data_IF_689380248955
#
_entry.id   IF_689380248955
#
_cell.length_a   1.000
_cell.length_b   1.000
_cell.length_c   1.000
_cell.angle_alpha   90.00
_cell.angle_beta   90.00
_cell.angle_gamma   90.00
#
_symmetry.space_group_name_H-M   'P 1'
#
loop_
_entity.id
_entity.type
_entity.pdbx_description
1 polymer ?
#
# COMPACT_ATOMS: atom_id res chain seq x y z
N UNK A 1 24.81 36.78 7.03
CA UNK A 1 23.19 36.81 6.23
C UNK A 1 22.30 35.55 6.52
N UNK A 2 21.53 35.24 6.78
CA UNK A 2 20.42 34.38 8.25
C UNK A 2 19.76 33.90 6.81
N UNK A 3 19.55 32.91 6.70
CA UNK A 3 18.34 32.10 5.46
C UNK A 3 17.19 31.51 6.69
N UNK A 4 16.34 32.48 6.32
CA UNK A 4 15.37 31.53 6.79
C UNK A 4 14.42 30.67 6.16
N UNK A 5 14.05 29.28 6.39
CA UNK A 5 13.49 28.17 5.81
C UNK A 5 12.14 28.66 6.55
N UNK A 6 11.09 28.52 5.84
CA UNK A 6 9.79 28.25 6.65
C UNK A 6 8.82 27.24 5.82
N UNK A 7 8.57 26.20 6.86
CA UNK A 7 8.27 25.02 6.83
C UNK A 7 6.96 24.98 7.00
N UNK A 8 5.68 25.42 6.15
CA UNK A 8 4.23 24.95 6.47
C UNK A 8 3.87 23.17 7.25
N UNK A 9 3.59 22.76 8.13
CA UNK A 9 2.97 21.79 8.31
C UNK A 9 1.45 21.88 8.35
N UNK A 10 0.96 20.83 7.90
CA UNK A 10 -0.77 21.11 7.85
C UNK A 10 -1.09 19.97 8.79
N UNK A 11 -1.50 19.83 9.76
CA UNK A 11 -2.57 19.57 10.79
C UNK A 11 -3.84 19.36 10.40
N UNK A 12 -4.39 17.80 10.86
CA UNK A 12 -5.54 17.07 10.44
C UNK A 12 -6.96 18.32 11.15
N UNK A 13 -7.60 18.37 10.56
CA UNK A 13 -9.16 19.42 10.79
C UNK A 13 -10.05 18.83 11.79
N UNK A 14 -10.14 19.81 12.80
CA UNK A 14 -10.73 20.06 13.85
C UNK A 14 -12.23 20.12 13.66
N UNK A 15 -13.14 19.81 14.41
CA UNK A 15 -14.36 19.21 13.64
C UNK A 15 -15.31 20.42 13.48
N UNK A 16 -15.35 21.67 13.08
CA UNK A 16 -15.60 22.80 12.95
C UNK A 16 -15.49 22.88 11.72
N UNK A 17 -14.45 22.35 10.58
CA UNK A 17 -14.23 22.26 9.52
C UNK A 17 -13.03 23.28 8.49
N UNK A 18 -12.32 24.58 9.45
CA UNK A 18 -11.49 25.57 9.23
C UNK A 18 -10.22 24.77 9.49
N UNK A 19 -9.19 25.39 8.33
CA UNK A 19 -7.67 24.64 8.53
C UNK A 19 -7.18 25.84 9.61
N UNK A 20 -7.06 24.99 10.82
CA UNK A 20 -6.10 25.96 11.58
C UNK A 20 -4.04 26.09 10.88
N UNK A 21 -4.03 26.88 10.31
CA UNK A 21 -2.53 27.09 10.19
C UNK A 21 -1.72 27.48 11.43
N UNK A 22 -0.71 26.89 11.94
CA UNK A 22 0.21 27.25 12.58
C UNK A 22 1.42 27.00 12.36
N UNK A 23 1.88 28.58 12.17
CA UNK A 23 2.85 29.04 11.67
C UNK A 23 4.01 28.88 12.87
N UNK A 24 5.04 27.98 12.28
CA UNK A 24 6.67 28.16 13.57
C UNK A 24 7.19 28.38 12.69
N UNK A 25 8.02 29.68 13.34
CA UNK A 25 9.21 30.27 13.24
C UNK A 25 10.34 30.04 14.40
N UNK A 26 10.82 28.93 13.21
CA UNK A 26 12.02 28.44 13.83
C UNK A 26 13.59 29.51 13.72
N UNK A 27 13.70 30.47 14.33
CA UNK A 27 15.17 31.04 14.53
C UNK A 27 16.57 30.31 15.19
N UNK A 28 17.09 29.89 13.76
CA UNK A 28 18.72 28.99 14.18
C UNK A 28 19.10 29.73 14.78
N UNK A 29 19.19 30.03 16.14
CA UNK A 29 20.56 30.57 17.07
C UNK A 29 21.29 29.21 18.03
N UNK A 30 21.57 28.16 17.56
CA UNK A 30 22.90 27.53 18.03
C UNK A 30 23.33 26.07 17.61
N UNK A 31 23.70 25.19 17.63
CA UNK A 31 23.97 23.77 17.41
C UNK A 31 23.34 22.69 18.24
N UNK A 32 23.30 23.36 19.69
CA UNK A 32 22.72 22.76 20.55
C UNK A 32 21.35 22.38 20.62
N UNK A 33 20.51 23.17 19.59
CA UNK A 33 19.13 23.24 20.08
C UNK A 33 18.55 22.15 18.64
N UNK A 34 19.52 21.66 17.60
CA UNK A 34 19.27 20.70 16.66
C UNK A 34 19.02 19.36 17.32
N UNK A 35 19.47 18.85 17.82
CA UNK A 35 19.49 18.22 19.11
C UNK A 35 18.79 17.77 19.66
N UNK A 36 18.27 18.68 20.52
CA UNK A 36 17.22 19.01 21.22
C UNK A 36 15.60 18.44 19.94
N UNK A 37 15.49 19.48 19.67
CA UNK A 37 14.23 18.63 18.68
C UNK A 37 14.33 17.84 17.87
N UNK A 38 15.19 17.00 17.59
CA UNK A 38 15.14 16.08 17.35
C UNK A 38 14.98 14.68 18.29
N UNK A 39 15.19 15.15 19.22
CA UNK A 39 14.49 14.08 20.56
C UNK A 39 13.10 13.91 20.69
N UNK A 40 13.07 15.14 20.52
CA UNK A 40 11.48 15.39 20.62
C UNK A 40 10.34 14.84 19.57
N UNK A 41 10.98 14.49 18.47
CA UNK A 41 10.27 14.22 17.28
C UNK A 41 10.53 12.49 17.22
N UNK A 42 11.50 12.29 18.20
CA UNK A 42 11.80 10.35 17.57
C UNK A 42 10.35 10.28 19.03
N UNK A 43 10.92 10.90 20.53
CA UNK A 43 9.78 10.72 21.23
C UNK A 43 8.45 10.61 20.40
N UNK A 44 7.74 11.85 20.01
CA UNK A 44 6.68 11.89 19.37
C UNK A 44 6.35 10.90 18.31
N UNK A 45 7.01 9.99 17.73
CA UNK A 45 7.16 9.14 16.95
C UNK A 45 6.70 7.66 17.53
N UNK A 46 6.96 7.34 18.64
CA UNK A 46 6.47 6.50 19.86
C UNK A 46 5.63 6.79 20.25
N UNK A 47 4.83 7.49 20.21
CA UNK A 47 3.40 7.88 20.78
C UNK A 47 2.89 7.69 19.53
N UNK A 48 2.81 7.50 18.28
CA UNK A 48 1.89 6.80 17.53
C UNK A 48 0.89 5.43 17.69
N UNK A 49 -0.25 5.39 17.98
CA UNK A 49 -0.94 4.14 18.04
C UNK A 49 -0.31 3.25 17.03
N UNK A 50 -0.01 2.03 17.54
CA UNK A 50 0.47 1.03 16.34
C UNK A 50 -0.62 0.99 15.70
N UNK A 51 -0.16 0.66 14.37
CA UNK A 51 -1.74 -0.15 13.56
C UNK A 51 -2.10 -1.15 14.24
N UNK A 52 -3.24 -1.21 14.63
CA UNK A 52 -4.21 -2.14 15.27
C UNK A 52 -4.74 -3.36 14.18
N UNK A 53 -3.95 -4.37 13.95
CA UNK A 53 -4.48 -5.48 13.03
C UNK A 53 -5.87 -5.98 13.11
N UNK A 54 -6.71 -5.72 12.42
CA UNK A 54 -8.49 -5.85 12.09
C UNK A 54 -8.40 -7.34 12.96
N UNK A 55 -9.23 -7.61 14.10
CA UNK A 55 -9.18 -8.61 14.74
C UNK A 55 -9.84 -9.61 13.96
N UNK A 56 -8.91 -10.97 14.05
CA UNK A 56 -8.96 -12.09 13.74
C UNK A 56 -10.27 -12.85 14.19
N UNK A 57 -11.00 -12.89 13.13
CA UNK A 57 -12.22 -13.60 13.13
C UNK A 57 -12.49 -14.72 13.34
N UNK A 58 -12.31 -15.18 15.05
CA UNK A 58 -12.40 -16.47 14.87
C UNK A 58 -13.71 -17.53 14.59
N UNK A 59 -13.87 -18.34 13.63
CA UNK A 59 -15.28 -19.33 13.55
C UNK A 59 -15.76 -18.57 12.31
N UNK A 60 -15.79 -18.29 11.32
CA UNK A 60 -16.24 -18.36 9.85
C UNK A 60 -16.02 -19.83 9.29
N UNK A 61 -16.96 -20.46 9.24
CA UNK A 61 -17.49 -21.54 8.13
C UNK A 61 -17.21 -21.18 7.07
N UNK A 62 -16.40 -21.65 5.95
CA UNK A 62 -16.09 -21.42 4.96
C UNK A 62 -17.50 -21.15 4.08
N UNK A 63 -18.46 -20.42 4.39
CA UNK A 63 -19.39 -19.60 3.61
C UNK A 63 -18.62 -18.97 2.31
N UNK A 64 -18.67 -19.04 1.19
CA UNK A 64 -18.23 -18.43 0.05
C UNK A 64 -18.21 -16.93 0.12
N UNK A 65 -16.96 -16.31 0.06
CA UNK A 65 -17.11 -15.04 0.59
C UNK A 65 -16.93 -14.35 -0.30
N UNK A 66 -18.16 -14.00 -1.47
CA UNK A 66 -18.62 -13.24 -2.34
C UNK A 66 -17.84 -11.95 -1.94
N UNK A 67 -16.69 -11.50 -2.67
CA UNK A 67 -16.09 -10.64 -2.54
C UNK A 67 -16.26 -9.28 -3.29
N UNK A 68 -16.87 -8.01 -3.15
CA UNK A 68 -17.32 -6.94 -3.52
C UNK A 68 -15.67 -6.85 -5.01
N UNK A 69 -16.40 -7.05 -6.16
CA UNK A 69 -15.10 -6.71 -7.08
C UNK A 69 -15.12 -5.03 -6.92
N UNK A 70 -15.31 -4.13 -6.12
CA UNK A 70 -15.23 -2.52 -6.41
C UNK A 70 -14.62 -2.49 -5.08
N UNK A 71 -14.63 -3.45 -3.81
CA UNK A 71 -13.21 -3.16 -2.35
C UNK A 71 -12.04 -3.35 -2.77
N UNK A 72 -11.26 -2.39 -2.51
CA UNK A 72 -9.61 -2.39 -2.70
C UNK A 72 -9.22 -3.28 -1.85
N UNK A 73 -9.98 -4.31 -1.02
CA UNK A 73 -9.15 -5.50 -0.67
C UNK A 73 -9.34 -6.51 -1.54
N UNK A 74 -10.15 -6.58 -2.57
CA UNK A 74 -9.94 -7.46 -3.49
C UNK A 74 -9.00 -8.00 -4.00
N UNK A 75 -7.93 -7.55 -4.09
CA UNK A 75 -6.60 -7.36 -4.66
C UNK A 75 -5.60 -8.48 -3.21
N UNK A 76 -6.04 -8.19 -1.90
CA UNK A 76 -5.25 -8.76 -0.40
C UNK A 76 -5.72 -10.31 -1.00
N UNK A 77 -7.48 -10.14 -1.39
CA UNK A 77 -8.20 -11.51 -1.27
C UNK A 77 -7.32 -12.52 -2.50
N UNK A 78 -7.19 -12.11 -3.36
CA UNK A 78 -6.76 -12.54 -4.86
C UNK A 78 -5.61 -13.20 -4.19
N UNK A 79 -4.71 -12.11 -3.95
CA UNK A 79 -3.05 -12.39 -3.85
C UNK A 79 -2.85 -13.26 -2.52
N UNK A 80 -3.51 -13.71 -1.93
CA UNK A 80 -3.71 -14.79 -0.09
C UNK A 80 -4.11 -15.71 -1.09
N UNK A 81 -5.19 -16.31 -1.94
CA UNK A 81 -5.55 -17.20 -3.02
C UNK A 81 -4.52 -17.74 -3.73
N UNK A 82 -4.24 -16.63 -4.47
CA UNK A 82 -3.08 -17.00 -5.55
C UNK A 82 -1.30 -17.64 -5.07
N UNK A 83 -1.12 -16.80 -4.01
CA UNK A 83 -0.05 -16.42 -3.31
C UNK A 83 0.58 -16.81 -1.82
N UNK A 84 -0.85 -16.70 -1.19
CA UNK A 84 -0.77 -16.53 -0.02
C UNK A 84 -0.70 -15.30 0.74
N UNK A 85 -0.65 -14.31 0.15
CA UNK A 85 -0.25 -13.14 0.59
C UNK A 85 1.06 -12.77 0.35
N UNK A 86 1.85 -13.10 -0.30
CA UNK A 86 3.75 -12.97 -0.92
C UNK A 86 3.78 -12.21 -1.89
N UNK A 87 3.80 -11.00 -1.75
CA UNK A 87 4.02 -10.01 -2.92
C UNK A 87 5.17 -9.96 -3.65
N UNK A 88 6.31 -10.56 -2.70
CA UNK A 88 7.63 -10.99 -2.81
C UNK A 88 7.84 -12.32 -3.68
N UNK A 89 6.69 -12.43 -3.99
CA UNK A 89 7.21 -14.14 -4.74
C UNK A 89 7.60 -14.35 -6.31
N UNK A 90 8.59 -14.84 -6.19
CA UNK A 90 9.54 -15.66 -7.68
C UNK A 90 9.40 -17.03 -7.50
N UNK A 91 9.20 -18.00 -6.82
CA UNK A 91 8.91 -19.43 -6.47
C UNK A 91 8.72 -20.30 -7.59
N UNK A 92 7.68 -19.71 -8.35
CA UNK A 92 7.12 -20.56 -9.72
C UNK A 92 7.90 -19.52 -11.10
N UNK A 93 8.84 -20.86 -11.87
CA UNK A 93 9.44 -20.37 -13.05
C UNK A 93 8.37 -19.66 -14.44
N UNK A 94 8.56 -17.95 -14.45
CA UNK A 94 8.04 -17.94 -15.25
C UNK A 94 6.42 -16.89 -14.97
N UNK A 95 6.54 -17.10 -13.83
CA UNK A 95 5.69 -16.30 -12.56
C UNK A 95 6.13 -15.90 -11.67
N UNK A 96 5.73 -14.44 -11.17
CA UNK A 96 6.06 -13.35 -10.04
C UNK A 96 5.36 -12.08 -9.99
N UNK A 97 5.10 -11.94 -8.67
CA UNK A 97 4.30 -11.18 -7.82
C UNK A 97 3.36 -12.04 -7.06
N UNK A 98 3.06 -10.86 -5.93
CA UNK A 98 1.79 -11.20 -5.12
C UNK A 98 0.43 -12.08 -6.17
N UNK A 99 0.03 -11.38 -7.15
CA UNK A 99 -0.98 -11.92 -8.06
C UNK A 99 -0.80 -13.03 -9.19
N UNK A 100 0.56 -13.43 -8.58
CA UNK A 100 1.48 -14.20 -10.23
C UNK A 100 1.00 -13.81 -11.28
N UNK A 101 1.76 -12.67 -12.25
CA UNK A 101 1.75 -12.39 -13.34
C UNK A 101 2.98 -13.20 -13.74
N UNK A 102 2.60 -13.94 -15.16
CA UNK A 102 2.97 -14.06 -16.12
C UNK A 102 4.42 -13.50 -16.59
N UNK A 103 5.69 -13.87 -16.47
CA UNK A 103 6.58 -12.46 -17.14
C UNK A 103 6.49 -11.78 -18.12
N UNK A 104 5.51 -12.41 -18.99
CA UNK A 104 5.02 -11.65 -20.22
C UNK A 104 4.15 -10.73 -20.34
N UNK A 105 3.02 -10.90 -19.02
CA UNK A 105 2.28 -10.16 -18.83
C UNK A 105 2.51 -8.85 -18.25
N UNK A 106 3.26 -9.13 -17.13
CA UNK A 106 4.01 -7.62 -16.66
C UNK A 106 4.31 -6.94 -17.86
N UNK A 107 5.66 -7.07 -18.30
CA UNK A 107 6.04 -7.02 -19.26
C UNK A 107 4.70 -5.96 -20.50
N UNK A 108 4.19 -6.92 -21.08
CA UNK A 108 3.10 -6.38 -22.01
C UNK A 108 1.96 -4.94 -21.46
N UNK A 109 1.90 -5.31 -20.28
CA UNK A 109 1.14 -4.42 -19.22
C UNK A 109 1.60 -3.29 -18.87
N UNK A 110 2.72 -3.21 -19.27
CA UNK A 110 4.04 -1.87 -19.14
C UNK A 110 4.35 -2.07 -17.44
N UNK A 111 4.41 -3.55 -16.93
CA UNK A 111 5.19 -3.39 -15.12
C UNK A 111 6.47 -3.19 -15.50
N UNK A 112 7.23 -3.25 -16.49
CA UNK A 112 8.61 -2.44 -16.58
C UNK A 112 8.76 -1.00 -15.99
N UNK A 113 8.11 -0.29 -16.09
CA UNK A 113 7.59 0.86 -15.53
C UNK A 113 8.33 1.33 -14.04
N UNK A 114 8.14 0.51 -13.16
CA UNK A 114 8.03 -0.04 -11.71
C UNK A 114 9.09 -0.74 -11.82
N UNK A 115 9.52 -2.35 -12.10
CA UNK A 115 10.51 -3.08 -11.85
C UNK A 115 10.67 -4.18 -13.00
N UNK A 116 11.93 -4.45 -13.25
CA UNK A 116 11.63 -6.41 -13.86
C UNK A 116 11.41 -6.80 -14.10
N UNK A 117 10.48 -7.70 -12.75
CA UNK A 117 9.67 -8.47 -12.21
C UNK A 117 8.94 -7.84 -11.09
N UNK A 118 7.64 -8.60 -11.03
CA UNK A 118 6.69 -8.73 -10.30
C UNK A 118 7.14 -8.42 -8.90
N UNK A 119 7.44 -9.41 -8.99
CA UNK A 119 8.32 -9.77 -7.62
C UNK A 119 9.02 -8.40 -6.96
N UNK A 120 9.84 -7.76 -7.37
CA UNK A 120 10.70 -6.62 -6.88
C UNK A 120 10.16 -5.34 -7.08
N UNK A 121 8.53 -5.21 -7.44
CA UNK A 121 7.34 -3.77 -7.58
C UNK A 121 6.68 -4.06 -5.97
N UNK A 122 6.74 -3.14 -5.71
CA UNK A 122 5.72 -2.99 -4.38
C UNK A 122 4.37 -3.15 -4.73
N UNK A 123 3.27 -4.01 -3.65
CA UNK A 123 2.16 -4.15 -3.48
C UNK A 123 1.07 -3.35 -4.42
N UNK A 124 1.35 -1.89 -4.45
CA UNK A 124 0.81 -1.05 -5.28
C UNK A 124 1.12 -1.06 -6.37
N UNK A 125 1.98 -1.14 -6.45
CA UNK A 125 2.32 -1.10 -8.41
C UNK A 125 1.70 -2.08 -9.05
N UNK A 126 1.86 -3.53 -8.24
CA UNK A 126 1.15 -4.53 -8.94
C UNK A 126 -0.32 -4.86 -9.18
N UNK A 127 -1.10 -3.98 -7.86
CA UNK A 127 -2.24 -3.54 -7.66
C UNK A 127 -2.73 -2.50 -9.52
N UNK A 128 -1.56 -1.72 -9.61
CA UNK A 128 -2.10 -0.43 -11.05
C UNK A 128 -1.66 -1.40 -11.99
N UNK A 129 -0.54 -2.51 -11.96
CA UNK A 129 -0.76 -3.29 -13.11
C UNK A 129 -2.10 -4.80 -13.33
N UNK A 130 -2.03 -5.64 -12.28
CA UNK A 130 -3.23 -6.22 -12.21
C UNK A 130 -4.47 -5.40 -12.84
N UNK A 131 -5.25 -4.21 -12.39
CA UNK A 131 -6.13 -3.34 -12.87
C UNK A 131 -6.30 -3.17 -14.53
N UNK A 132 -5.14 -2.95 -14.94
CA UNK A 132 -4.59 -2.91 -16.59
C UNK A 132 -5.02 -4.82 -17.14
N UNK A 133 -4.89 -5.57 -16.60
CA UNK A 133 -4.82 -6.76 -16.80
C UNK A 133 -6.28 -6.77 -16.89
N UNK A 134 -6.85 -6.43 -15.88
CA UNK A 134 -8.37 -6.61 -15.73
C UNK A 134 -9.04 -6.27 -16.33
N UNK A 135 -8.97 -4.74 -17.04
CA UNK A 135 -9.82 -3.84 -17.77
C UNK A 135 -9.51 -4.68 -19.40
N UNK A 136 -8.38 -5.18 -19.71
CA UNK A 136 -8.52 -6.02 -21.03
C UNK A 136 -8.40 -7.24 -21.16
N UNK A 137 -8.75 -8.45 -20.10
CA UNK A 137 -9.09 -9.55 -19.82
C UNK A 137 -9.49 -10.35 -18.58
N UNK A 138 -10.50 -9.07 -18.09
CA UNK A 138 -11.37 -9.54 -17.07
C UNK A 138 -10.67 -10.35 -15.40
N UNK A 139 -11.49 -10.94 -15.02
CA UNK A 139 -11.32 -11.66 -13.97
C UNK A 139 -10.60 -12.77 -15.03
N UNK A 140 -10.97 -13.75 -15.85
CA UNK A 140 -10.72 -14.71 -16.64
C UNK A 140 -8.53 -14.65 -16.70
N UNK A 141 -8.37 -13.54 -16.19
CA UNK A 141 -6.85 -13.41 -15.73
C UNK A 141 -6.30 -14.55 -14.85
N UNK A 142 -7.30 -14.63 -13.83
CA UNK A 142 -6.99 -15.20 -12.89
C UNK A 142 -8.14 -16.30 -12.29
N UNK A 143 -8.02 -17.38 -13.35
CA UNK A 143 -9.03 -18.38 -13.64
C UNK A 143 -9.72 -19.23 -12.28
N UNK A 144 -8.54 -19.74 -11.55
CA UNK A 144 -8.81 -20.78 -10.10
C UNK A 144 -9.21 -19.55 -9.29
N UNK A 145 -8.47 -18.45 -8.67
CA UNK A 145 -9.12 -17.98 -7.69
C UNK A 145 -10.08 -16.49 -7.33
N UNK A 146 -9.96 -16.44 -9.34
CA UNK A 146 -11.16 -15.44 -9.55
C UNK A 146 -12.45 -16.34 -9.03
N UNK A 147 -12.55 -17.54 -9.58
CA UNK A 147 -13.84 -18.39 -9.30
C UNK A 147 -14.03 -18.87 -7.91
N UNK A 148 -13.04 -18.77 -7.01
CA UNK A 148 -12.84 -19.44 -5.56
C UNK A 148 -13.46 -18.38 -5.09
N UNK A 149 -13.15 -16.94 -5.12
CA UNK A 149 -13.89 -15.79 -4.41
C UNK A 149 -15.25 -14.89 -5.03
N UNK A 150 -16.08 -15.53 -6.28
CA UNK A 150 -16.73 -15.25 -6.70
C UNK A 150 -16.79 -13.89 -7.30
N UNK A 151 -15.70 -13.72 -8.21
CA UNK A 151 -15.57 -12.20 -9.22
C UNK A 151 -15.62 -12.51 -10.50
N UNK A 152 -16.08 -14.04 -11.37
CA UNK A 152 -16.94 -14.01 -12.39
C UNK A 152 -18.23 -14.53 -12.46
#
# INVERSE_FOLDING_TARGET
MAIAVVGVVSSAADATGEPSTSTVNVTMADHGDMYAAMADIALALEALPKPVAPPVRKGQTRAAVVVDPSDPGVWDELAHCETRGNWATDSVPGFAGGLGFANSTWKSMGGHEFAESAADATREQQIVIAERVLESSGWGAWPGCSDLLGLR
#
